data_IF_717978972159
#
_entry.id   IF_717978972159
#
_cell.length_a   1.000
_cell.length_b   1.000
_cell.length_c   1.000
_cell.angle_alpha   90.00
_cell.angle_beta   90.00
_cell.angle_gamma   90.00
#
_symmetry.space_group_name_H-M   'P 1'
#
loop_
_entity.id
_entity.type
_entity.pdbx_description
1 polymer ?
#
# COMPACT_ATOMS: atom_id res chain seq x y z
N UNK A 1 2.66 -12.87 24.58
CA UNK A 1 2.31 -11.23 24.46
C UNK A 1 0.84 -11.45 24.11
N UNK A 2 -0.04 -10.12 24.39
CA UNK A 2 -1.43 -10.26 25.41
C UNK A 2 -2.00 -10.48 24.18
N UNK A 3 -3.00 -11.58 23.55
CA UNK A 3 -4.21 -11.44 22.30
C UNK A 3 -5.01 -10.24 22.03
N UNK A 4 -4.77 -9.25 23.34
CA UNK A 4 -6.01 -8.22 23.20
C UNK A 4 -5.95 -7.14 22.21
N UNK A 5 -6.78 -6.56 21.76
CA UNK A 5 -6.67 -5.74 20.73
C UNK A 5 -6.65 -4.43 21.31
N UNK A 6 -5.86 -3.48 20.65
CA UNK A 6 -5.68 -1.97 20.97
C UNK A 6 -6.96 -1.26 19.97
N UNK A 7 -7.52 -0.38 21.11
CA UNK A 7 -8.47 0.39 20.28
C UNK A 7 -8.44 1.95 20.47
N UNK A 8 -8.21 2.18 18.83
CA UNK A 8 -8.09 3.35 18.52
C UNK A 8 -9.15 4.76 18.43
N UNK A 9 -9.25 5.72 18.28
CA UNK A 9 -9.79 6.92 18.29
C UNK A 9 -9.31 7.98 17.12
N UNK A 10 -9.92 7.64 16.24
CA UNK A 10 -9.26 8.10 14.87
C UNK A 10 -9.90 9.53 13.99
N UNK A 11 -9.37 10.71 14.01
CA UNK A 11 -9.97 11.86 13.16
C UNK A 11 -8.79 11.79 12.13
N UNK A 12 -9.61 12.27 10.86
CA UNK A 12 -8.78 13.05 9.74
C UNK A 12 -10.15 14.17 8.96
N UNK A 13 -9.13 14.29 8.88
CA UNK A 13 -9.62 15.88 8.41
C UNK A 13 -9.13 16.85 7.36
N UNK A 14 -9.79 17.00 6.14
CA UNK A 14 -9.24 17.47 4.97
C UNK A 14 -9.81 18.76 4.72
N UNK A 15 -9.60 19.50 4.44
CA UNK A 15 -9.79 21.36 4.44
C UNK A 15 -9.53 22.29 3.17
N UNK A 16 -10.28 22.29 1.99
CA UNK A 16 -10.11 23.26 0.76
C UNK A 16 -10.67 24.17 1.16
N UNK A 17 -9.72 25.39 0.74
CA UNK A 17 -10.10 26.49 0.75
C UNK A 17 -10.30 27.16 -0.52
N UNK A 18 -10.87 27.10 -1.14
CA UNK A 18 -10.84 27.50 -2.79
C UNK A 18 -10.84 28.77 -3.31
N UNK A 19 -9.75 29.44 -3.98
CA UNK A 19 -9.61 30.78 -4.49
C UNK A 19 -10.45 31.55 -5.16
N UNK A 20 -11.37 30.67 -5.99
CA UNK A 20 -13.17 30.99 -6.32
C UNK A 20 -13.92 30.04 -6.25
N UNK A 21 -15.07 30.77 -6.56
CA UNK A 21 -16.33 29.03 -6.26
C UNK A 21 -16.07 27.87 -7.15
N UNK A 22 -15.99 27.16 -6.44
CA UNK A 22 -16.32 25.25 -7.73
C UNK A 22 -18.18 25.75 -8.04
N UNK A 23 -17.99 25.28 -9.13
CA UNK A 23 -19.54 25.75 -9.70
C UNK A 23 -20.44 24.05 -9.45
N UNK A 24 -19.72 23.61 -9.89
CA UNK A 24 -19.78 21.64 -9.65
C UNK A 24 -18.61 21.02 -9.47
N UNK A 25 -18.83 20.02 -8.73
CA UNK A 25 -18.00 18.86 -7.99
C UNK A 25 -18.73 17.49 -7.78
N UNK A 26 -18.04 16.82 -8.57
CA UNK A 26 -18.61 15.14 -8.06
C UNK A 26 -16.63 14.34 -7.87
N UNK A 27 -17.26 13.88 -6.98
CA UNK A 27 -15.83 13.06 -5.71
C UNK A 27 -15.99 11.55 -5.31
N UNK A 28 -15.13 11.11 -5.12
CA UNK A 28 -14.80 9.83 -4.24
C UNK A 28 -13.91 9.88 -3.25
N UNK A 29 -14.59 9.39 -1.98
CA UNK A 29 -13.73 9.53 -0.94
C UNK A 29 -13.62 7.84 -0.63
N UNK A 30 -12.25 7.56 0.03
CA UNK A 30 -11.39 6.70 0.69
C UNK A 30 -11.61 7.34 1.78
N UNK A 31 -12.37 7.34 2.53
CA UNK A 31 -12.10 7.74 4.41
C UNK A 31 -12.92 7.17 5.51
N UNK A 32 -13.53 5.70 4.58
CA UNK A 32 -14.28 4.71 5.37
C UNK A 32 -13.22 3.69 5.53
N UNK A 33 -12.69 3.18 6.91
CA UNK A 33 -11.72 2.06 7.21
C UNK A 33 -12.07 0.30 6.33
N UNK A 34 -11.20 -0.25 5.63
CA UNK A 34 -11.68 -1.94 5.66
C UNK A 34 -12.13 -2.80 6.69
N UNK A 35 -13.29 -3.54 7.17
CA UNK A 35 -13.57 -4.59 8.04
C UNK A 35 -12.43 -5.60 7.78
N UNK A 36 -11.62 -5.87 8.45
CA UNK A 36 -10.31 -6.73 8.42
C UNK A 36 -10.60 -8.28 9.43
N UNK A 37 -10.02 -9.10 9.28
CA UNK A 37 -10.05 -10.14 10.47
C UNK A 37 -9.45 -9.73 11.59
N UNK A 38 -8.52 -8.94 11.62
CA UNK A 38 -8.01 -8.15 12.71
C UNK A 38 -7.83 -7.02 12.84
N UNK A 39 -8.71 -6.17 12.30
CA UNK A 39 -9.60 -5.10 12.11
C UNK A 39 -10.85 -4.97 12.19
N UNK A 40 -11.44 -4.22 13.48
CA UNK A 40 -13.06 -3.79 13.77
C UNK A 40 -13.30 -2.79 13.87
N UNK A 41 -14.50 -2.35 12.75
CA UNK A 41 -14.91 -1.13 13.42
C UNK A 41 -15.94 -1.23 13.89
N UNK A 42 -15.82 -0.38 15.34
CA UNK A 42 -16.98 0.23 16.51
C UNK A 42 -18.02 1.32 16.00
N UNK A 43 -17.12 2.83 15.25
CA UNK A 43 -17.64 3.38 15.08
C UNK A 43 -17.05 4.41 13.86
N UNK A 44 -18.31 4.46 12.78
CA UNK A 44 -17.47 5.58 11.78
C UNK A 44 -18.71 6.33 11.52
N UNK A 45 -17.98 7.64 11.38
CA UNK A 45 -18.77 8.77 10.67
C UNK A 45 -18.13 9.58 9.33
N UNK A 46 -18.84 9.99 8.65
CA UNK A 46 -17.82 11.16 7.59
C UNK A 46 -19.01 12.69 7.75
N UNK A 47 -18.65 13.50 7.91
CA UNK A 47 -19.11 14.60 7.99
C UNK A 47 -18.62 15.48 6.62
N UNK A 48 -19.53 16.06 6.17
CA UNK A 48 -19.14 16.63 4.76
C UNK A 48 -19.60 18.16 4.56
N UNK A 49 -18.97 19.72 4.98
CA UNK A 49 -19.31 20.65 4.47
C UNK A 49 -19.33 21.38 3.74
N UNK A 50 -19.50 21.99 2.52
CA UNK A 50 -20.90 22.32 2.60
C UNK A 50 -21.74 20.84 2.21
N UNK A 51 -23.00 20.47 2.60
CA UNK A 51 -23.71 19.07 2.51
C UNK A 51 -23.62 19.05 0.95
N UNK A 52 -23.78 17.76 0.62
CA UNK A 52 -23.59 17.90 -0.55
C UNK A 52 -25.07 17.45 -1.60
N UNK A 53 -25.25 17.75 -2.20
CA UNK A 53 -26.77 17.91 -3.51
C UNK A 53 -26.79 16.17 -3.49
N UNK A 54 -26.11 15.44 -3.28
CA UNK A 54 -26.12 13.52 -3.80
C UNK A 54 -24.91 13.22 -2.79
N UNK A 55 -25.12 12.55 -1.98
CA UNK A 55 -24.17 11.42 -1.50
C UNK A 55 -24.52 9.34 -2.04
N UNK A 56 -23.50 8.85 -2.09
CA UNK A 56 -24.12 7.32 -1.96
C UNK A 56 -22.89 6.79 -1.37
N UNK A 57 -23.09 6.16 -0.81
CA UNK A 57 -21.90 4.94 -0.04
C UNK A 57 -22.33 3.41 -0.96
N UNK A 58 -20.58 3.23 -0.68
CA UNK A 58 -21.07 1.32 -1.29
C UNK A 58 -19.59 0.88 -1.78
N UNK A 59 -18.85 0.11 -2.35
CA UNK A 59 -17.79 -0.48 -2.51
C UNK A 59 -17.35 -0.09 -4.06
N UNK A 60 -15.95 -0.03 -3.90
CA UNK A 60 -14.81 -0.06 -5.13
C UNK A 60 -14.64 -1.35 -5.39
N UNK A 61 -13.76 -1.65 -6.96
CA UNK A 61 -13.59 -2.95 -7.52
C UNK A 61 -12.82 -3.90 -6.89
N UNK A 62 -11.70 -2.84 -5.12
CA UNK A 62 -11.32 -3.72 -4.55
C UNK A 62 -11.92 -3.74 -3.25
N UNK A 63 -12.81 -3.52 -3.13
CA UNK A 63 -14.05 -3.59 -1.83
C UNK A 63 -13.55 -2.70 -0.53
N UNK A 64 -12.99 -1.85 -1.32
CA UNK A 64 -13.00 -0.76 -0.32
C UNK A 64 -14.29 -0.10 -0.46
N UNK A 65 -14.43 0.54 1.12
CA UNK A 65 -16.22 1.34 1.47
C UNK A 65 -15.23 3.15 0.73
N UNK A 66 -16.14 3.12 0.07
CA UNK A 66 -16.28 4.33 -0.94
C UNK A 66 -17.44 5.28 -0.65
N UNK A 67 -17.74 7.01 -0.39
CA UNK A 67 -18.24 7.38 -0.82
C UNK A 67 -18.23 8.10 -1.71
N UNK A 68 -19.49 8.19 -2.86
CA UNK A 68 -19.40 9.51 -3.47
C UNK A 68 -20.30 10.48 -3.53
N UNK A 69 -19.70 11.73 -3.85
CA UNK A 69 -20.67 12.85 -3.17
C UNK A 69 -20.70 13.92 -4.77
N UNK A 70 -21.41 14.30 -4.83
CA UNK A 70 -22.02 15.57 -5.81
C UNK A 70 -22.46 16.87 -5.29
N UNK A 71 -21.56 18.61 -6.01
CA UNK A 71 -22.58 19.73 -5.95
C UNK A 71 -22.99 20.02 -6.61
N UNK A 72 -24.31 20.41 -7.21
CA UNK A 72 -24.28 21.13 -7.29
C UNK A 72 -24.32 22.52 -7.82
N UNK A 73 -24.51 23.03 -6.49
CA UNK A 73 -24.63 24.26 -6.01
C UNK A 73 -23.15 25.23 -5.89
N UNK A 74 -22.78 26.47 -5.98
CA UNK A 74 -21.52 26.63 -6.12
C UNK A 74 -21.42 26.82 -4.48
N UNK A 75 -19.79 26.61 -4.19
CA UNK A 75 -18.85 26.48 -2.99
C UNK A 75 -17.49 27.08 -3.04
N UNK A 76 -17.45 27.58 -1.80
CA UNK A 76 -15.98 28.36 -1.50
C UNK A 76 -15.04 27.67 -0.90
N UNK A 77 -15.56 26.79 -0.16
CA UNK A 77 -14.52 25.59 0.82
C UNK A 77 -15.63 24.07 0.46
N UNK A 78 -14.73 23.44 0.91
CA UNK A 78 -14.85 22.09 0.99
C UNK A 78 -14.20 21.08 2.19
N UNK A 79 -15.26 20.71 3.72
CA UNK A 79 -14.67 20.37 4.78
C UNK A 79 -15.09 18.74 4.84
N UNK A 80 -14.11 17.94 4.96
CA UNK A 80 -14.50 16.55 4.95
C UNK A 80 -14.00 15.90 6.51
N UNK A 81 -14.26 15.50 7.07
CA UNK A 81 -14.27 14.59 8.60
C UNK A 81 -14.64 13.46 8.35
N UNK A 82 -13.53 12.53 8.04
CA UNK A 82 -13.77 10.72 9.12
C UNK A 82 -13.63 10.94 10.88
N UNK A 83 -14.37 10.05 11.60
CA UNK A 83 -13.98 10.10 12.77
C UNK A 83 -14.70 8.54 12.98
N UNK A 84 -13.39 7.72 13.61
CA UNK A 84 -13.83 6.18 13.57
C UNK A 84 -13.21 5.67 15.10
N UNK A 85 -14.42 4.84 15.22
CA UNK A 85 -13.50 4.28 16.99
C UNK A 85 -12.94 2.43 16.29
N UNK A 86 -11.75 2.43 16.28
CA UNK A 86 -11.33 1.10 15.75
C UNK A 86 -10.57 -0.01 16.44
N UNK A 87 -10.74 -0.98 16.30
CA UNK A 87 -9.99 -2.52 17.33
C UNK A 87 -9.41 -3.14 16.87
N UNK A 88 -8.03 -2.55 16.78
CA UNK A 88 -7.17 -3.78 16.02
C UNK A 88 -6.20 -4.99 16.92
N UNK A 89 -6.57 -6.36 16.41
CA UNK A 89 -6.21 -7.05 17.06
C UNK A 89 -4.41 -7.55 16.68
N UNK A 90 -3.52 -7.96 17.18
CA UNK A 90 -2.33 -8.46 16.85
C UNK A 90 -2.95 -9.38 15.66
N UNK A 91 -1.27 -9.03 14.89
CA UNK A 91 -1.93 -10.66 13.46
C UNK A 91 -0.24 -10.62 12.62
N UNK A 92 0.91 -10.15 13.46
CA UNK A 92 2.02 -10.99 13.08
C UNK A 92 1.62 -12.11 12.07
N UNK A 93 2.62 -12.62 11.23
CA UNK A 93 2.52 -13.94 10.53
C UNK A 93 3.74 -14.61 11.80
N UNK A 94 2.95 -15.77 12.35
CA UNK A 94 3.80 -16.72 12.86
C UNK A 94 5.35 -17.46 12.31
N UNK A 95 5.52 -17.49 11.27
CA UNK A 95 6.57 -17.30 10.56
C UNK A 95 6.81 -17.57 9.35
N UNK A 96 7.12 -15.97 8.82
CA UNK A 96 7.48 -16.06 7.12
C UNK A 96 8.80 -16.87 6.98
N UNK A 97 9.39 -17.71 7.36
CA UNK A 97 10.28 -18.49 7.22
C UNK A 97 9.51 -19.51 6.36
N UNK A 98 8.29 -20.05 6.49
CA UNK A 98 7.13 -21.24 6.17
C UNK A 98 6.70 -20.44 5.17
N UNK A 99 6.75 -19.09 4.19
CA UNK A 99 5.90 -19.42 3.60
C UNK A 99 6.73 -19.71 2.33
N UNK A 100 6.05 -20.22 1.03
CA UNK A 100 6.43 -20.90 0.02
C UNK A 100 7.96 -20.32 -0.87
N UNK A 101 8.50 -21.18 -1.82
CA UNK A 101 9.47 -20.44 -2.34
C UNK A 101 8.81 -18.79 -3.55
N UNK A 102 9.26 -18.80 -3.45
CA UNK A 102 8.39 -16.98 -4.48
C UNK A 102 8.62 -17.66 -5.88
N UNK A 103 9.53 -18.78 -6.67
CA UNK A 103 9.65 -19.30 -7.44
C UNK A 103 7.82 -19.67 -7.93
N UNK A 104 7.51 -20.43 -6.51
CA UNK A 104 6.31 -21.16 -6.73
C UNK A 104 5.31 -20.71 -6.90
N UNK A 105 4.88 -19.15 -6.05
CA UNK A 105 4.25 -18.36 -6.14
C UNK A 105 4.06 -17.35 -7.73
N UNK A 106 5.13 -16.97 -8.00
CA UNK A 106 5.02 -16.50 -9.22
C UNK A 106 4.31 -17.23 -10.19
N UNK A 107 4.86 -18.89 -10.50
CA UNK A 107 4.35 -19.65 -11.68
C UNK A 107 3.01 -20.20 -10.83
N UNK A 108 2.62 -19.84 -9.96
CA UNK A 108 0.98 -20.07 -9.50
C UNK A 108 -0.18 -18.70 -10.52
N UNK A 109 0.48 -17.87 -10.48
CA UNK A 109 -0.25 -16.88 -10.69
C UNK A 109 0.00 -15.99 -12.24
N UNK A 110 1.24 -16.92 -12.66
CA UNK A 110 0.84 -17.14 -14.17
C UNK A 110 -0.10 -17.63 -14.63
N UNK A 111 -0.61 -17.20 -16.29
CA UNK A 111 -1.76 -17.03 -16.96
C UNK A 111 -2.02 -18.37 -17.68
N UNK A 112 -1.03 -19.39 -17.41
CA UNK A 112 -1.57 -20.84 -17.29
C UNK A 112 -1.58 -21.51 -16.83
N UNK A 113 -1.60 -21.23 -15.67
CA UNK A 113 -1.82 -21.69 -14.24
C UNK A 113 -3.60 -23.00 -14.61
N UNK A 114 -3.21 -23.99 -14.14
CA UNK A 114 -4.28 -25.03 -14.75
C UNK A 114 -5.52 -24.72 -13.35
N UNK A 115 -5.49 -24.07 -12.67
CA UNK A 115 -5.99 -24.37 -11.12
C UNK A 115 -6.34 -23.06 -10.47
N UNK A 116 -6.29 -22.08 -10.49
CA UNK A 116 -6.08 -20.90 -9.70
C UNK A 116 -7.35 -20.87 -8.47
N UNK A 117 -6.99 -21.01 -7.18
CA UNK A 117 -8.11 -20.62 -6.39
C UNK A 117 -8.51 -19.13 -6.59
N UNK A 118 -10.05 -18.56 -6.29
CA UNK A 118 -10.59 -17.17 -6.15
C UNK A 118 -9.63 -16.39 -5.64
N UNK A 119 -8.92 -16.80 -4.52
CA UNK A 119 -7.92 -15.61 -4.22
C UNK A 119 -7.11 -15.37 -4.96
N UNK A 120 -6.47 -16.39 -5.40
CA UNK A 120 -5.17 -16.28 -6.61
C UNK A 120 -5.28 -15.52 -7.44
N UNK A 121 -6.89 -15.92 -8.18
CA UNK A 121 -7.35 -14.75 -9.05
C UNK A 121 -7.79 -13.31 -8.68
N UNK A 122 -7.68 -12.75 -7.49
CA UNK A 122 -8.16 -11.65 -7.24
C UNK A 122 -6.48 -10.96 -6.73
N UNK A 123 -5.43 -12.26 -6.34
CA UNK A 123 -4.15 -11.53 -6.22
C UNK A 123 -3.52 -11.44 -7.79
N UNK A 124 -3.90 -11.70 -9.11
CA UNK A 124 -3.56 -11.65 -10.40
C UNK A 124 -3.63 -10.38 -10.61
N UNK A 125 -4.61 -9.60 -10.41
CA UNK A 125 -5.07 -7.97 -10.34
C UNK A 125 -4.27 -7.03 -10.27
N UNK A 126 -2.97 -7.59 -8.78
CA UNK A 126 -2.19 -6.80 -8.31
C UNK A 126 -0.64 -7.11 -9.48
N UNK A 127 -0.56 -7.81 -10.19
CA UNK A 127 0.39 -8.13 -10.87
C UNK A 127 1.03 -7.38 -11.79
N UNK A 128 0.12 -5.87 -12.59
CA UNK A 128 -0.07 -5.81 -13.63
C UNK A 128 0.20 -4.40 -13.33
N UNK A 129 0.80 -3.25 -14.65
CA UNK A 129 1.00 -1.73 -14.15
C UNK A 129 -0.33 -1.38 -13.74
N UNK A 130 0.36 -0.10 -13.14
CA UNK A 130 -1.10 1.11 -12.60
C UNK A 130 -0.11 2.24 -13.02
N UNK A 131 -1.28 3.11 -12.57
CA UNK A 131 -1.04 4.64 -13.11
C UNK A 131 0.58 5.34 -12.27
N UNK A 132 1.04 4.67 -11.29
CA UNK A 132 2.37 5.37 -10.23
C UNK A 132 3.21 4.16 -10.44
N UNK A 133 2.73 2.79 -10.74
CA UNK A 133 3.75 1.37 -10.97
C UNK A 133 4.30 1.32 -12.28
N UNK A 134 4.78 1.61 -12.68
CA UNK A 134 5.23 0.97 -14.14
C UNK A 134 6.52 -0.11 -13.82
N UNK A 135 6.67 -1.22 -14.84
CA UNK A 135 7.09 -2.30 -14.45
C UNK A 135 8.43 -1.92 -15.34
N UNK A 136 9.27 -2.00 -14.62
CA UNK A 136 10.97 -1.89 -15.47
C UNK A 136 11.74 -3.02 -15.26
N UNK A 137 12.85 -3.31 -16.30
CA UNK A 137 13.84 -4.20 -15.89
C UNK A 137 14.86 -3.61 -14.63
N UNK A 138 14.78 -2.30 -14.16
CA UNK A 138 15.98 -1.22 -13.62
C UNK A 138 15.20 -1.84 -11.92
N UNK A 139 13.87 -2.24 -12.01
CA UNK A 139 13.54 -2.59 -10.65
C UNK A 139 13.52 -4.40 -10.66
N UNK A 140 13.43 -5.19 -11.26
CA UNK A 140 13.69 -6.64 -11.18
C UNK A 140 15.14 -6.40 -11.09
N UNK A 141 15.91 -5.45 -11.37
CA UNK A 141 17.92 -5.70 -11.27
C UNK A 141 17.70 -5.44 -9.89
N UNK A 142 17.49 -4.44 -9.02
CA UNK A 142 17.52 -4.19 -8.12
C UNK A 142 16.97 -4.73 -6.79
N UNK A 143 16.18 -5.61 -7.22
CA UNK A 143 15.28 -6.56 -6.09
C UNK A 143 15.95 -8.21 -6.24
N UNK A 144 16.26 -8.71 -7.30
CA UNK A 144 17.07 -9.77 -7.41
C UNK A 144 17.81 -10.04 -6.61
N UNK A 145 18.46 -9.70 -5.90
CA UNK A 145 19.41 -9.80 -4.81
C UNK A 145 18.88 -10.46 -3.57
N UNK A 146 17.33 -10.04 -3.74
CA UNK A 146 17.03 -10.28 -2.41
C UNK A 146 15.80 -11.18 -2.71
N UNK A 147 15.95 -12.38 -3.77
CA UNK A 147 15.23 -13.40 -3.78
C UNK A 147 16.10 -14.42 -4.53
N UNK A 148 16.98 -14.92 -4.21
CA UNK A 148 17.98 -16.03 -4.63
C UNK A 148 17.26 -17.38 -4.66
N UNK A 149 17.00 -18.14 -5.56
CA UNK A 149 16.39 -19.78 -5.72
C UNK A 149 15.96 -20.25 -4.82
N UNK A 150 14.63 -21.03 -4.69
CA UNK A 150 13.89 -20.98 -3.50
C UNK A 150 13.90 -20.72 -1.91
N UNK A 151 14.26 -19.28 -1.90
CA UNK A 151 13.98 -18.29 -1.26
C UNK A 151 12.46 -18.29 -0.47
N UNK A 152 11.84 -18.68 0.43
CA UNK A 152 10.72 -17.96 0.72
C UNK A 152 10.22 -16.53 0.51
N UNK A 153 8.82 -16.33 0.14
CA UNK A 153 8.44 -15.30 -1.04
C UNK A 153 8.86 -14.42 0.43
N UNK A 154 8.48 -14.33 1.56
CA UNK A 154 8.24 -13.47 2.68
C UNK A 154 9.55 -12.90 3.16
N UNK A 155 10.36 -13.48 3.06
CA UNK A 155 11.69 -13.54 3.70
C UNK A 155 12.35 -12.75 2.14
N UNK A 156 12.20 -13.33 0.93
CA UNK A 156 12.14 -12.18 -0.04
C UNK A 156 12.12 -11.09 0.19
N UNK A 157 10.52 -10.44 0.08
CA UNK A 157 9.92 -9.37 0.63
C UNK A 157 10.58 -8.48 1.68
N UNK A 158 10.75 -9.45 2.84
CA UNK A 158 11.77 -8.97 4.70
C UNK A 158 12.92 -7.78 4.08
N UNK A 159 13.66 -8.90 2.91
CA UNK A 159 15.20 -8.15 2.62
C UNK A 159 14.95 -7.34 1.87
N UNK A 160 14.08 -7.18 0.72
CA UNK A 160 13.78 -6.10 -0.08
C UNK A 160 13.54 -5.13 0.74
N UNK A 161 12.35 -5.24 1.34
CA UNK A 161 12.05 -3.53 2.40
C UNK A 161 13.19 -3.13 3.16
N UNK A 162 14.03 -4.18 3.60
CA UNK A 162 15.22 -3.54 4.64
C UNK A 162 16.41 -3.17 3.37
N UNK A 163 16.15 -3.11 2.36
CA UNK A 163 17.63 -2.84 1.38
C UNK A 163 16.90 -1.38 1.33
N UNK A 164 15.59 -1.30 0.86
CA UNK A 164 14.67 -0.10 0.73
C UNK A 164 15.13 0.90 2.10
N UNK A 165 14.67 0.50 3.42
CA UNK A 165 15.05 1.44 3.98
C UNK A 165 16.28 1.92 4.47
N UNK A 166 17.45 0.84 4.59
CA UNK A 166 19.09 0.99 4.14
C UNK A 166 19.14 2.12 3.59
N UNK A 167 18.86 2.36 2.31
CA UNK A 167 19.54 2.61 1.10
C UNK A 167 18.50 4.49 0.55
N UNK A 168 17.48 4.64 0.45
CA UNK A 168 16.68 5.27 0.73
C UNK A 168 16.26 6.36 2.41
N UNK A 169 16.41 7.45 2.08
CA UNK A 169 16.56 8.88 2.89
C UNK A 169 14.56 9.34 2.71
N UNK A 170 13.83 9.59 3.75
CA UNK A 170 12.75 10.35 4.19
C UNK A 170 13.01 11.69 4.05
N UNK A 171 12.52 11.94 2.71
CA UNK A 171 12.51 13.66 2.51
C UNK A 171 10.96 14.02 1.91
N UNK A 172 10.48 15.09 2.72
CA UNK A 172 9.41 15.80 2.06
C UNK A 172 8.75 16.40 1.21
N UNK A 173 10.09 16.53 0.57
CA UNK A 173 10.42 17.92 -0.41
C UNK A 173 11.04 17.08 -1.61
N UNK A 174 11.25 15.78 -1.32
CA UNK A 174 12.54 15.42 -2.69
C UNK A 174 11.28 15.36 -3.84
N UNK A 175 10.27 14.82 -3.83
CA UNK A 175 9.35 13.93 -4.38
C UNK A 175 7.86 14.90 -4.51
N UNK A 176 6.84 14.53 -5.81
CA UNK A 176 5.81 15.19 -5.23
C UNK A 176 4.60 13.73 -5.82
N UNK A 177 3.42 13.82 -5.79
CA UNK A 177 2.69 12.76 -5.80
C UNK A 177 3.08 12.12 -7.26
N UNK A 178 3.19 12.86 -8.45
CA UNK A 178 3.66 12.27 -9.82
C UNK A 178 4.41 11.93 -9.96
N UNK A 179 5.69 12.13 -8.97
CA UNK A 179 7.16 11.63 -9.18
C UNK A 179 7.18 9.99 -9.62
N UNK A 180 8.16 10.01 -10.89
CA UNK A 180 8.20 8.54 -11.30
C UNK A 180 8.78 7.55 -11.01
N UNK A 181 8.88 6.24 -10.48
CA UNK A 181 9.30 5.38 -9.67
C UNK A 181 10.66 5.45 -9.71
N UNK A 182 11.43 5.66 -11.01
CA UNK A 182 12.76 5.18 -11.21
C UNK A 182 13.59 6.63 -10.84
N UNK A 183 12.59 7.79 -10.84
CA UNK A 183 13.51 8.78 -10.51
C UNK A 183 13.92 8.40 -9.10
N UNK A 184 12.89 7.89 -8.61
CA UNK A 184 12.73 7.66 -6.84
C UNK A 184 13.73 6.59 -6.40
N UNK A 185 14.13 5.49 -7.52
CA UNK A 185 14.91 4.71 -7.28
C UNK A 185 16.32 5.39 -7.39
N UNK A 186 16.59 6.52 -8.69
CA UNK A 186 18.00 6.89 -8.83
C UNK A 186 18.25 7.95 -7.88
N UNK A 187 17.20 8.74 -7.31
CA UNK A 187 17.45 9.93 -6.02
C UNK A 187 17.59 9.45 -4.79
N UNK A 188 17.32 8.07 -4.59
CA UNK A 188 17.26 7.36 -3.35
C UNK A 188 16.56 7.67 -2.15
N UNK A 189 15.52 9.04 -2.84
CA UNK A 189 15.39 9.82 -1.54
C UNK A 189 13.38 10.17 -2.10
N UNK A 190 12.48 10.25 -0.82
CA UNK A 190 11.44 10.06 -0.74
C UNK A 190 10.25 10.07 0.20
N UNK A 191 8.99 9.57 0.04
CA UNK A 191 8.08 9.49 0.86
C UNK A 191 7.52 8.23 1.36
N UNK A 192 6.45 7.99 2.05
CA UNK A 192 6.00 6.72 2.24
C UNK A 192 5.40 5.68 0.99
N UNK A 193 4.25 6.71 0.13
CA UNK A 193 4.30 6.19 -1.33
C UNK A 193 5.29 6.44 -1.96
N UNK A 194 6.20 7.05 -1.65
CA UNK A 194 7.15 6.63 -3.12
C UNK A 194 8.05 5.40 -2.94
N UNK A 195 8.31 5.12 -1.42
CA UNK A 195 8.77 3.35 -1.09
C UNK A 195 7.80 2.62 -0.83
N UNK A 196 6.39 2.50 -0.79
CA UNK A 196 5.65 1.89 -1.09
C UNK A 196 5.67 1.12 -2.63
N UNK A 197 5.66 2.10 -3.45
CA UNK A 197 5.43 2.08 -5.26
C UNK A 197 6.11 1.52 -5.14
N UNK A 198 7.74 2.11 -5.04
CA UNK A 198 9.09 1.27 -5.60
C UNK A 198 9.01 -0.01 -5.06
N UNK A 199 8.95 -0.18 -3.92
CA UNK A 199 8.56 -2.23 -3.51
C UNK A 199 7.64 -2.81 -4.24
N UNK A 200 6.51 -1.90 -4.63
CA UNK A 200 5.60 -2.99 -5.59
C UNK A 200 6.03 -2.82 -6.86
N UNK A 201 7.04 -1.89 -7.47
CA UNK A 201 6.72 -2.11 -8.92
C UNK A 201 8.25 -3.04 -8.86
N UNK A 202 9.34 -3.51 -7.72
CA UNK A 202 10.55 -4.25 -7.46
C UNK A 202 9.37 -5.76 -8.05
N UNK A 203 8.65 -5.91 -6.93
CA UNK A 203 7.85 -7.26 -6.60
C UNK A 203 7.30 -7.70 -8.10
N UNK A 204 6.51 -6.35 -8.47
CA UNK A 204 5.91 -6.90 -9.64
C UNK A 204 6.49 -7.14 -11.13
N UNK A 205 7.46 -6.45 -11.19
CA UNK A 205 8.81 -6.80 -12.34
C UNK A 205 9.28 -7.91 -11.79
N UNK A 206 9.43 -9.12 -11.09
CA UNK A 206 9.78 -10.55 -10.64
C UNK A 206 8.21 -10.78 -10.73
N UNK A 207 6.94 -10.65 -11.15
CA UNK A 207 6.10 -11.24 -11.59
C UNK A 207 5.40 -11.57 -9.99
N UNK A 208 5.45 -11.08 -8.68
CA UNK A 208 5.04 -11.07 -7.69
C UNK A 208 4.11 -10.03 -7.50
N UNK A 209 2.89 -11.00 -6.43
CA UNK A 209 1.54 -9.64 -6.60
C UNK A 209 1.74 -8.76 -5.65
N UNK A 210 1.77 -7.32 -5.79
CA UNK A 210 1.70 -6.75 -4.59
C UNK A 210 0.95 -5.28 -4.47
N UNK A 211 0.25 -5.15 -3.39
CA UNK A 211 -0.88 -3.80 -3.51
C UNK A 211 -0.44 -3.15 -2.81
N UNK A 212 -0.92 -1.77 -2.94
CA UNK A 212 -0.66 -0.97 -2.29
C UNK A 212 -1.69 -0.62 -0.99
N UNK A 213 -1.32 -0.41 0.22
CA UNK A 213 -1.86 -0.43 1.06
C UNK A 213 -2.11 1.44 1.62
N UNK A 214 -3.11 1.90 1.77
CA UNK A 214 -3.46 3.51 2.63
C UNK A 214 -3.51 3.09 3.90
N UNK A 215 -3.81 3.95 5.20
CA UNK A 215 -4.32 3.86 6.04
C UNK A 215 -3.45 5.22 7.29
N UNK A 216 -3.36 5.04 8.60
CA UNK A 216 -2.56 5.52 9.76
C UNK A 216 -1.65 5.19 10.29
N UNK A 217 -0.79 5.23 10.84
CA UNK A 217 0.16 4.99 11.51
C UNK A 217 0.35 5.86 12.97
N UNK A 218 -0.21 5.19 14.56
CA UNK A 218 0.28 5.84 15.20
C UNK A 218 1.58 6.34 15.31
N UNK A 219 1.36 7.70 15.73
CA UNK A 219 3.00 8.81 15.85
C UNK A 219 2.96 8.77 17.36
N UNK A 220 4.04 8.52 17.80
CA UNK A 220 4.41 8.74 18.91
C UNK A 220 5.27 9.79 19.14
N UNK A 221 4.77 11.08 20.56
CA UNK A 221 5.98 12.03 20.12
C UNK A 221 7.03 11.61 20.77
N UNK A 222 8.25 12.46 20.97
CA UNK A 222 9.32 12.31 21.69
C UNK A 222 8.70 12.43 23.36
N UNK A 223 9.89 11.37 23.59
CA UNK A 223 9.88 11.60 25.14
C UNK A 223 10.12 12.82 26.33
N UNK A 224 8.73 13.28 26.85
CA UNK A 224 8.81 14.44 27.94
C UNK A 224 8.16 15.82 26.93
N UNK A 225 7.65 14.94 25.50
CA UNK A 225 6.82 16.39 24.78
C UNK A 225 5.19 15.86 24.58
N UNK A 226 4.61 17.02 24.61
CA UNK A 226 2.95 16.42 24.50
C UNK A 226 2.58 16.24 23.18
N UNK A 227 1.49 15.04 22.67
CA UNK A 227 0.90 15.01 21.39
C UNK A 227 0.20 16.19 21.01
N UNK A 228 0.63 16.06 19.89
CA UNK A 228 0.22 17.22 18.92
C UNK A 228 -1.03 16.67 18.52
N UNK A 229 -2.16 17.35 18.35
CA UNK A 229 -3.17 17.37 17.74
C UNK A 229 -3.20 17.62 16.40
N UNK A 230 -3.14 16.74 15.09
CA UNK A 230 -3.87 16.97 13.25
C UNK A 230 -2.13 16.60 13.34
N UNK A 231 -1.15 16.25 13.87
CA UNK A 231 0.88 15.73 13.45
C UNK A 231 0.55 14.09 12.88
N UNK A 232 -0.53 13.31 13.19
CA UNK A 232 -0.01 12.51 13.12
C UNK A 232 -0.50 12.15 11.49
N UNK A 233 -0.10 11.03 10.87
CA UNK A 233 0.48 11.67 9.02
C UNK A 233 -0.40 10.15 8.09
N UNK A 234 -1.19 10.34 7.70
CA UNK A 234 -1.81 9.46 6.50
C UNK A 234 -0.54 8.80 5.98
N UNK A 235 -0.13 7.43 6.49
CA UNK A 235 0.89 6.44 5.77
C UNK A 235 0.64 5.51 5.11
N UNK A 236 1.51 5.06 3.81
CA UNK A 236 1.29 4.18 3.24
C UNK A 236 2.33 2.76 3.33
N UNK A 237 2.34 1.69 2.57
CA UNK A 237 2.50 0.36 3.15
C UNK A 237 2.42 -0.73 1.94
N UNK A 238 3.01 -1.79 1.59
CA UNK A 238 2.72 -2.95 1.13
C UNK A 238 2.14 -4.07 1.43
N UNK A 239 1.26 -5.04 0.88
CA UNK A 239 0.81 -6.04 1.24
C UNK A 239 0.99 -6.99 0.27
N UNK A 240 1.66 -8.14 0.55
CA UNK A 240 2.27 -9.36 -0.85
C UNK A 240 1.49 -10.51 -0.45
N UNK A 241 1.22 -10.80 -1.67
CA UNK A 241 0.63 -12.21 -1.68
C UNK A 241 1.50 -13.63 -1.36
N UNK A 242 0.99 -14.03 -0.03
CA UNK A 242 1.75 -15.46 -0.26
C UNK A 242 0.63 -16.24 0.54
N UNK A 243 0.02 -17.11 -0.89
CA UNK A 243 -0.76 -18.54 -0.48
C UNK A 243 -0.24 -19.35 0.61
N UNK A 244 -1.18 -19.96 0.84
CA UNK A 244 -1.05 -20.91 2.18
C UNK A 244 -0.89 -20.31 3.28
N UNK A 245 -0.43 -18.88 3.58
CA UNK A 245 -0.14 -18.12 4.95
C UNK A 245 -1.62 -17.82 5.31
N UNK A 246 -1.84 -17.62 6.93
CA UNK A 246 -2.51 -17.42 7.68
C UNK A 246 -3.76 -16.73 6.88
N UNK A 247 -3.71 -15.22 6.28
CA UNK A 247 -4.50 -14.41 5.28
C UNK A 247 -3.92 -14.01 4.03
N UNK A 248 -3.09 -14.88 3.44
CA UNK A 248 -2.68 -14.81 1.88
C UNK A 248 -1.72 -13.38 1.65
N UNK A 249 -2.24 -12.86 2.45
CA UNK A 249 -1.68 -11.17 2.09
C UNK A 249 -0.79 -10.74 3.57
N UNK A 250 0.20 -10.49 3.38
CA UNK A 250 1.45 -9.85 4.68
C UNK A 250 2.04 -8.50 4.29
N UNK A 251 1.45 -7.71 5.23
CA UNK A 251 1.87 -6.43 5.32
C UNK A 251 3.52 -6.35 4.94
N UNK A 252 3.87 -4.97 4.53
CA UNK A 252 5.30 -4.67 4.97
C UNK A 252 5.18 -3.09 4.98
N UNK A 253 6.18 -2.69 5.97
CA UNK A 253 6.32 -1.03 5.86
C UNK A 253 7.69 -0.50 5.71
N UNK A 254 7.78 -0.64 4.13
CA UNK A 254 9.36 0.16 3.58
C UNK A 254 9.86 1.14 4.56
N UNK A 255 9.28 2.39 5.07
CA UNK A 255 9.77 3.30 5.49
C UNK A 255 9.78 2.98 7.17
N UNK A 256 9.47 2.11 7.76
CA UNK A 256 9.97 1.83 9.05
C UNK A 256 10.51 0.74 9.08
N UNK A 257 11.11 0.25 8.01
CA UNK A 257 11.44 -1.26 8.08
C UNK A 257 10.54 -2.32 9.32
N UNK A 258 9.29 -2.47 9.09
CA UNK A 258 8.39 -3.53 9.75
C UNK A 258 7.84 -4.11 9.44
N UNK A 259 7.02 -5.21 10.20
CA UNK A 259 5.54 -5.35 9.60
C UNK A 259 4.79 -4.73 10.43
N UNK A 260 3.48 -4.28 9.59
CA UNK A 260 2.56 -3.45 9.95
C UNK A 260 1.80 -4.49 11.70
N UNK A 261 1.02 -4.05 11.87
CA UNK A 261 1.17 -4.54 13.36
C UNK A 261 -0.41 -3.76 13.64
N UNK A 262 -0.31 -3.99 15.32
CA UNK A 262 -1.72 -3.27 15.96
C UNK A 262 -1.29 -1.46 15.78
N UNK A 263 -0.43 -0.79 15.67
CA UNK A 263 0.21 0.32 15.30
C UNK A 263 -0.56 1.06 14.36
N UNK A 264 -0.78 0.54 12.76
CA UNK A 264 -1.52 0.01 11.78
C UNK A 264 -2.15 0.14 11.88
N UNK A 265 -3.54 0.98 10.90
CA UNK A 265 -4.68 1.09 10.76
C UNK A 265 -5.14 1.16 9.24
N UNK A 266 -5.42 0.21 8.61
CA UNK A 266 -6.22 -0.31 7.05
C UNK A 266 -7.23 0.45 6.80
N UNK A 267 -7.03 1.63 5.88
CA UNK A 267 -8.16 2.17 5.31
C UNK A 267 -8.97 1.84 4.29
N UNK A 268 -7.81 1.99 3.22
CA UNK A 268 -8.11 0.87 1.95
C UNK A 268 -6.53 0.27 0.76
N UNK A 269 -7.06 -0.68 0.29
CA UNK A 269 -5.87 -1.38 -0.74
C UNK A 269 -6.31 -0.80 -2.25
N UNK A 270 -5.38 -0.79 -3.22
CA UNK A 270 -5.18 -0.55 -4.74
C UNK A 270 -3.98 -1.16 -5.09
N UNK A 271 -3.87 -1.06 -6.33
CA UNK A 271 -2.90 -1.28 -7.15
C UNK A 271 -2.07 0.05 -6.78
N UNK A 272 -2.03 0.89 -6.93
CA UNK A 272 -1.37 2.20 -6.50
C UNK A 272 -1.92 3.08 -5.21
N UNK A 273 -1.50 4.49 -5.22
CA UNK A 273 -2.27 5.29 -4.83
C UNK A 273 -3.39 6.15 -5.72
N UNK A 274 -3.05 6.07 -6.58
CA UNK A 274 -4.58 6.41 -7.53
C UNK A 274 -5.90 6.07 -7.34
N UNK A 275 -5.66 4.42 -7.54
CA UNK A 275 -6.99 3.58 -6.72
C UNK A 275 -7.92 4.62 -5.82
N UNK A 276 -6.10 4.68 -4.62
CA UNK A 276 -7.20 4.49 -3.06
C UNK A 276 -6.86 5.87 -2.61
N UNK A 277 -6.83 6.85 -3.72
CA UNK A 277 -7.00 8.21 -3.05
C UNK A 277 -7.92 8.57 -1.75
N UNK A 278 -7.24 9.36 -0.88
CA UNK A 278 -8.93 10.13 0.23
C UNK A 278 -10.04 10.61 -0.33
N UNK A 279 -9.47 11.33 -1.52
CA UNK A 279 -10.35 12.40 -2.50
C UNK A 279 -9.73 12.07 -4.10
N UNK A 280 -10.58 12.04 -4.56
CA UNK A 280 -10.41 11.99 -6.13
C UNK A 280 -11.67 12.02 -6.66
N UNK A 281 -11.50 13.67 -7.54
CA UNK A 281 -12.99 13.88 -8.51
C UNK A 281 -12.31 14.74 -9.51
N UNK A 282 -13.49 15.12 -9.59
CA UNK A 282 -13.55 16.48 -10.82
C UNK A 282 -14.33 17.78 -10.27
N UNK A 283 -13.65 19.09 -10.84
CA UNK A 283 -14.17 20.23 -10.17
C UNK A 283 -13.93 21.66 -11.56
N UNK A 284 -15.03 22.15 -11.26
CA UNK A 284 -15.31 23.21 -12.13
C UNK A 284 -15.20 24.46 -11.46
N UNK A 285 -14.10 25.18 -11.46
CA UNK A 285 -13.85 26.37 -10.66
C UNK A 285 -12.42 26.18 -9.70
N UNK A 286 -12.61 27.14 -8.39
CA UNK A 286 -11.63 26.38 -7.41
C UNK A 286 -10.52 27.11 -7.53
N UNK A 287 -9.71 27.87 -8.41
CA UNK A 287 -8.62 28.32 -8.76
C UNK A 287 -7.04 27.88 -7.98
N UNK A 288 -7.48 26.36 -8.22
CA UNK A 288 -6.20 25.78 -7.30
C UNK A 288 -5.28 25.70 -6.16
N UNK A 289 -6.18 25.36 -5.47
CA UNK A 289 -6.16 25.28 -3.97
C UNK A 289 -5.71 24.33 -3.58
N UNK A 290 -4.56 23.91 -2.82
CA UNK A 290 -4.11 22.76 -1.97
C UNK A 290 -4.83 22.22 -0.77
N UNK A 291 -5.13 21.09 -0.24
CA UNK A 291 -5.78 20.92 1.09
C UNK A 291 -4.87 21.11 1.95
N UNK A 292 -5.70 21.61 3.10
CA UNK A 292 -4.86 21.55 4.48
C UNK A 292 -5.48 19.74 4.68
N UNK A 293 -4.43 19.01 5.60
CA UNK A 293 -5.26 17.60 5.97
C UNK A 293 -4.04 17.82 7.15
N UNK A 294 -5.05 16.61 8.20
CA UNK A 294 -4.79 16.54 9.99
C UNK A 294 -5.52 15.57 10.10
N UNK A 295 -4.43 14.84 10.77
CA UNK A 295 -5.18 13.02 11.09
C UNK A 295 -4.58 13.02 12.70
N UNK A 296 -5.54 12.62 13.61
CA UNK A 296 -5.35 12.50 15.27
C UNK A 296 -5.33 10.84 14.95
N UNK A 297 -4.45 9.79 15.30
CA UNK A 297 -4.60 8.78 16.06
C UNK A 297 -4.85 8.86 17.32
N UNK A 298 -5.73 8.40 18.51
CA UNK A 298 -5.68 8.40 20.13
C UNK A 298 -5.87 7.25 20.36
N UNK A 299 -4.67 5.86 21.32
CA UNK A 299 -5.44 4.81 21.81
C UNK A 299 -6.14 5.42 22.38
N UNK A 300 -7.25 4.76 22.77
CA UNK A 300 -8.25 4.65 23.58
C UNK A 300 -8.13 4.16 25.26
N UNK A 301 -7.34 2.91 25.25
CA UNK A 301 -6.63 2.63 26.75
C UNK A 301 -5.87 3.61 26.90
N UNK A 302 -5.40 4.81 26.92
CA UNK A 302 -4.41 5.50 27.55
C UNK A 302 -5.75 6.39 28.33
N UNK A 303 -5.43 7.05 29.15
CA UNK A 303 -6.47 7.76 30.00
C UNK A 303 -6.80 9.19 29.40
N UNK A 304 -7.82 9.74 29.12
CA UNK A 304 -8.56 10.89 28.85
C UNK A 304 -8.89 11.00 27.21
N UNK A 305 -9.87 10.54 26.49
CA UNK A 305 -9.64 11.31 25.50
C UNK A 305 -10.36 13.09 25.96
N UNK A 306 -9.82 13.95 24.92
CA UNK A 306 -9.87 15.53 25.26
C UNK A 306 -11.35 15.52 24.98
N UNK A 307 -11.84 16.23 26.08
CA UNK A 307 -13.26 16.59 25.40
C UNK A 307 -13.30 17.53 24.33
N UNK A 308 -13.78 17.10 23.10
CA UNK A 308 -14.10 17.99 22.16
C UNK A 308 -13.85 17.77 20.81
N UNK A 309 -13.29 16.09 21.07
CA UNK A 309 -12.85 15.84 19.98
C UNK A 309 -14.42 15.28 19.23
N UNK A 310 -15.31 15.19 19.78
CA UNK A 310 -16.59 14.26 19.46
C UNK A 310 -17.50 15.54 19.07
N UNK A 311 -16.98 16.86 19.36
CA UNK A 311 -18.10 17.49 18.97
C UNK A 311 -17.55 18.18 17.29
N UNK A 312 -18.85 18.54 16.93
CA UNK A 312 -18.52 19.02 15.16
C UNK A 312 -17.99 20.17 15.62
N UNK A 313 -17.48 20.38 14.55
CA UNK A 313 -16.82 21.75 14.17
C UNK A 313 -17.45 23.31 13.73
N UNK A 314 -17.85 23.60 14.77
CA UNK A 314 -18.65 25.24 14.43
C UNK A 314 -17.92 25.97 13.69
N UNK A 315 -18.13 26.41 12.94
CA UNK A 315 -17.05 27.18 11.79
C UNK A 315 -16.79 28.59 12.28
N UNK A 316 -15.77 28.66 13.11
CA UNK A 316 -14.82 30.01 14.04
C UNK A 316 -13.48 30.24 12.97
N UNK A 317 -13.75 31.02 12.86
CA UNK A 317 -12.21 31.76 11.96
C UNK A 317 -11.24 31.82 13.23
N UNK A 318 -10.16 31.34 12.64
CA UNK A 318 -9.11 31.21 13.49
C UNK A 318 -7.76 30.44 12.69
N UNK A 319 -6.86 31.29 12.03
CA UNK A 319 -5.75 31.13 10.76
C UNK A 319 -4.64 30.77 12.56
N UNK A 320 -4.52 28.96 12.80
CA UNK A 320 -2.95 28.83 13.00
C UNK A 320 -2.43 28.38 12.03
N UNK A 321 -1.14 29.09 11.53
CA UNK A 321 0.20 28.43 10.85
C UNK A 321 0.20 27.67 11.66
N UNK A 322 0.16 26.25 11.60
CA UNK A 322 1.09 24.92 12.04
C UNK A 322 2.52 25.20 11.44
N UNK A 323 3.88 25.72 11.46
CA UNK A 323 4.99 25.05 11.22
C UNK A 323 5.13 23.79 11.44
N UNK A 324 4.95 22.94 10.68
CA UNK A 324 5.51 21.63 10.68
C UNK A 324 6.59 21.15 11.27
N UNK A 325 7.22 20.52 12.33
CA UNK A 325 8.83 20.35 12.80
C UNK A 325 9.28 19.48 11.68
N UNK A 326 10.10 19.87 11.27
CA UNK A 326 11.00 18.92 10.23
C UNK A 326 11.16 17.09 11.12
N UNK A 327 10.66 16.00 10.65
CA UNK A 327 10.54 15.33 11.20
C UNK A 327 12.12 14.52 11.04
N UNK A 328 12.61 14.67 11.78
CA UNK A 328 13.68 13.84 11.97
C UNK A 328 13.42 12.51 12.97
N UNK A 329 12.98 11.34 11.86
CA UNK A 329 12.57 9.96 12.84
C UNK A 329 14.05 9.51 12.59
N UNK A 330 14.79 9.76 13.91
CA UNK A 330 15.59 8.63 14.06
C UNK A 330 14.86 7.09 14.65
N UNK A 331 15.39 6.23 14.13
CA UNK A 331 14.49 4.79 15.05
C UNK A 331 14.86 4.65 16.29
N UNK A 332 13.73 4.32 17.14
CA UNK A 332 13.54 3.85 18.18
C UNK A 332 14.64 2.56 18.49
N UNK A 333 15.50 2.60 18.99
CA UNK A 333 16.57 1.58 19.49
C UNK A 333 15.91 0.07 20.37
N UNK A 334 14.52 0.17 20.19
CA UNK A 334 13.77 -0.88 20.57
C UNK A 334 13.27 -2.14 19.41
N UNK A 335 13.53 -1.26 18.08
CA UNK A 335 13.26 -2.30 16.92
C UNK A 335 14.56 -2.98 16.24
N UNK A 336 15.50 -2.50 16.48
CA UNK A 336 17.24 -3.15 16.30
C UNK A 336 17.20 -4.22 17.32
N UNK A 337 16.75 -4.53 17.95
CA UNK A 337 17.35 -5.84 19.37
C UNK A 337 16.25 -6.51 19.03
N UNK A 338 15.06 -6.21 18.17
CA UNK A 338 14.28 -7.30 17.89
C UNK A 338 14.56 -7.83 16.78
N UNK A 339 14.87 -6.99 15.76
CA UNK A 339 15.23 -7.64 14.26
C UNK A 339 16.74 -8.45 14.44
N UNK A 340 17.71 -7.97 15.11
CA UNK A 340 18.65 -8.55 15.36
C UNK A 340 18.82 -10.17 16.42
N UNK A 341 17.88 -9.77 17.32
CA UNK A 341 17.64 -11.26 18.13
C UNK A 341 17.00 -12.31 16.90
N UNK A 342 16.03 -11.91 15.99
CA UNK A 342 15.08 -12.87 15.05
C UNK A 342 15.94 -13.33 13.92
N UNK A 343 16.84 -12.85 13.80
CA UNK A 343 18.49 -12.67 12.91
C UNK A 343 19.26 -14.04 13.09
N UNK A 344 19.37 -13.96 14.38
CA UNK A 344 20.47 -14.82 15.31
C UNK A 344 19.63 -15.89 15.37
N UNK A 345 17.94 -16.47 15.78
CA UNK A 345 17.99 -17.44 15.95
C UNK A 345 17.77 -18.20 15.03
N UNK A 346 17.40 -17.55 13.15
CA UNK A 346 17.40 -18.58 12.41
C UNK A 346 18.64 -19.38 11.70
N UNK A 347 19.65 -18.50 12.20
CA UNK A 347 21.25 -18.99 11.93
C UNK A 347 21.58 -19.95 12.86
N UNK A 348 21.30 -20.13 13.68
CA UNK A 348 21.69 -21.19 14.54
C UNK A 348 20.42 -22.35 14.01
N UNK A 349 19.56 -22.60 14.13
CA UNK A 349 18.46 -23.56 13.74
C UNK A 349 19.12 -23.85 11.98
N UNK A 350 19.82 -23.35 11.34
CA UNK A 350 20.52 -23.85 9.76
C UNK A 350 22.10 -24.85 10.22
N UNK A 351 22.65 -24.31 10.65
CA UNK A 351 23.77 -25.26 11.08
C UNK A 351 23.78 -26.48 11.19
N UNK A 352 22.21 -27.16 11.92
CA UNK A 352 22.45 -28.34 12.60
C UNK A 352 22.15 -29.52 11.68
N UNK A 353 21.91 -29.94 9.93
CA UNK A 353 21.17 -30.79 9.29
C UNK A 353 22.29 -30.74 8.06
N UNK A 354 23.85 -31.25 8.61
CA UNK A 354 24.77 -31.96 7.48
C UNK A 354 24.25 -33.29 6.80
N UNK A 355 23.87 -33.33 5.57
CA UNK A 355 23.36 -34.21 4.58
C UNK A 355 24.04 -34.67 4.00
N UNK A 356 25.12 -36.30 4.04
CA UNK A 356 26.13 -36.36 3.18
C UNK A 356 25.73 -36.72 2.16
N UNK A 357 26.48 -36.24 1.01
CA UNK A 357 26.10 -35.88 -0.17
C UNK A 357 26.41 -37.87 -0.66
N UNK A 358 25.11 -38.35 -1.51
CA UNK A 358 25.06 -39.49 -2.35
C UNK A 358 25.41 -38.97 -3.82
N UNK A 359 26.96 -40.04 -4.19
CA UNK A 359 27.37 -39.99 -5.24
C UNK A 359 25.89 -40.22 -6.42
N UNK A 360 26.04 -39.12 -7.47
CA UNK A 360 25.43 -39.43 -8.92
C UNK A 360 26.10 -39.80 -9.65
N UNK A 361 26.26 -41.01 -10.55
CA UNK A 361 27.02 -41.56 -11.38
C UNK A 361 26.72 -41.15 -13.22
N UNK A 362 27.41 -40.58 -13.78
CA UNK A 362 27.77 -40.17 -15.02
C UNK A 362 26.49 -40.82 -16.27
N UNK A 363 25.75 -40.42 -16.64
CA UNK A 363 25.56 -40.78 -18.09
C UNK A 363 25.31 -39.66 -19.06
N UNK A 364 25.97 -39.81 -19.88
CA UNK A 364 26.34 -39.34 -21.26
C UNK A 364 26.25 -39.64 -22.22
N UNK A 365 25.06 -39.67 -22.98
CA UNK A 365 24.50 -40.22 -23.84
C UNK A 365 22.81 -39.54 -24.49
N UNK A 366 22.95 -38.81 -24.80
CA UNK A 366 21.96 -38.60 -26.10
C UNK A 366 22.11 -36.66 -26.64
N UNK A 367 22.87 -36.34 -27.16
CA UNK A 367 22.74 -35.19 -28.03
C UNK A 367 23.33 -35.51 -29.47
N UNK A 368 22.62 -36.00 -30.46
CA UNK A 368 22.21 -35.65 -31.63
C UNK A 368 20.97 -36.18 -32.28
N UNK A 369 19.99 -34.83 -32.81
CA UNK A 369 19.26 -34.87 -33.24
C UNK A 369 17.85 -34.56 -33.58
N UNK A 370 18.02 -32.97 -33.73
CA UNK A 370 17.27 -32.28 -34.07
C UNK A 370 17.80 -30.57 -34.46
N UNK A 371 18.39 -31.04 -35.75
CA UNK A 371 18.67 -29.80 -36.64
C UNK A 371 18.30 -30.30 -38.24
N UNK A 372 16.74 -30.33 -38.25
CA UNK A 372 16.08 -30.10 -39.53
C UNK A 372 14.57 -29.59 -39.51
N UNK A 373 13.83 -28.08 -39.03
CA UNK A 373 12.69 -27.77 -39.46
C UNK A 373 12.57 -26.20 -39.43
N UNK A 374 13.37 -25.36 -39.91
CA UNK A 374 13.08 -24.19 -39.53
C UNK A 374 13.10 -23.65 -41.12
N UNK A 375 11.90 -24.01 -42.23
CA UNK A 375 11.57 -23.06 -43.36
C UNK A 375 10.18 -23.59 -43.87
N UNK A 376 9.07 -22.92 -43.42
CA UNK A 376 7.85 -22.70 -44.44
C UNK A 376 6.96 -22.37 -42.54
N UNK A 377 6.25 -21.10 -42.89
CA UNK A 377 5.51 -20.39 -42.52
C UNK A 377 5.51 -19.15 -42.33
N UNK A 378 6.41 -18.39 -43.31
CA UNK A 378 5.96 -17.04 -43.31
C UNK A 378 5.08 -16.62 -44.81
N UNK A 379 3.63 -16.88 -44.58
CA UNK A 379 2.67 -16.83 -45.86
C UNK A 379 1.42 -16.79 -44.93
N UNK A 380 0.64 -16.79 -44.01
CA UNK A 380 -0.34 -16.20 -43.55
C UNK A 380 -1.01 -15.47 -42.12
N UNK A 381 -0.19 -14.33 -42.17
CA UNK A 381 -0.27 -13.27 -40.97
C UNK A 381 -0.97 -11.87 -41.96
N UNK A 382 -1.22 -11.60 -43.17
CA UNK A 382 -1.35 -10.31 -43.70
C UNK A 382 -3.44 -10.29 -44.15
N UNK A 383 -4.00 -11.19 -43.66
CA UNK A 383 -5.16 -11.04 -44.37
C UNK A 383 -6.62 -11.01 -43.24
N UNK A 384 -6.58 -10.81 -42.26
CA UNK A 384 -7.52 -10.21 -40.94
C UNK A 384 -7.30 -8.89 -40.67
N UNK A 385 -7.14 -7.97 -41.02
CA UNK A 385 -7.49 -6.58 -40.54
C UNK A 385 -7.86 -5.79 -41.62
N UNK A 386 -9.22 -6.01 -42.20
CA UNK A 386 -10.34 -4.82 -42.78
C UNK A 386 -11.15 -5.94 -42.68
N UNK A 387 -12.31 -5.07 -41.91
CA UNK A 387 -13.66 -5.48 -42.02
C UNK A 387 -14.18 -5.10 -40.41
N UNK A 388 -14.05 -3.76 -40.01
CA UNK A 388 -14.80 -2.86 -38.91
C UNK A 388 -14.71 -1.63 -39.05
N UNK A 389 -15.27 -0.72 -40.12
CA UNK A 389 -15.71 0.59 -40.34
C UNK A 389 -17.11 0.42 -41.34
N UNK A 390 -17.70 0.36 -40.78
CA UNK A 390 -19.13 0.79 -41.24
C UNK A 390 -20.34 1.31 -40.26
N UNK A 391 -20.31 2.89 -39.92
CA UNK A 391 -21.82 3.10 -39.62
C UNK A 391 -22.38 4.17 -39.86
N UNK A 392 -23.34 4.19 -40.57
CA UNK A 392 -24.28 4.83 -41.40
C UNK A 392 -24.68 5.95 -40.40
N UNK A 393 -24.99 7.04 -41.11
CA UNK A 393 -25.43 8.11 -40.38
C UNK A 393 -27.17 8.33 -40.64
N UNK A 394 -27.70 8.63 -39.85
CA UNK A 394 -29.24 9.68 -39.72
C UNK A 394 -29.69 10.03 -37.99
#
# INVERSE_FOLDING_TARGET
MTDKPVRYHVVHETRYDYGSPVSLSQQQLHLSPRVLAWQQIEEQRVDIDPVPSWRRDGQDPFGNPVTWIAFHSPHEHLILRSAMSIAVTPHLPKNIALSPPWESVRDLLAYDSTAPRSEDLDAMRFLFESSHVRIKHELADYAVDCFPPKRPILLGAQALMAKIFKEFTFDPEATTVSTPILEVLEKKRGVCQDFAHLMIGCLRALGLSARYVSGYLLTRPPPGKPRLIGADASHAWVSVYAPDCENDWVDFDPTNNLLPNTEHITVAVGRDFSDISPLRGIILGGGGTEPEVAVTVTPLDEEEIPAGLLTPVEAGSGKAKVDLPKAQAKPAESAEKSAAKLGERVLDEAESEEIAPEEMESDEAALDNIESDKKTDQKSAAAVVQAAAGVPAA
#
